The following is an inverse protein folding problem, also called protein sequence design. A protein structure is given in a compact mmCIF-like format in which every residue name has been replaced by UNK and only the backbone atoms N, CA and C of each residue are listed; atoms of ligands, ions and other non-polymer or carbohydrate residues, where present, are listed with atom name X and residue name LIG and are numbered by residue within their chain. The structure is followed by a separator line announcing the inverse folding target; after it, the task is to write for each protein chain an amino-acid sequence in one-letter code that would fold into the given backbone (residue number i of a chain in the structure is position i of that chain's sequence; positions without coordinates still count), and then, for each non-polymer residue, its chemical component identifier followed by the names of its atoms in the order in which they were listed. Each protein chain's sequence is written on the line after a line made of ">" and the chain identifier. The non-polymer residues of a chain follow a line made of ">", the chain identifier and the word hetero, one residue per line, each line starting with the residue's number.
data_IF_097353736186
#
_entry.id   IF_097353736186
#
_cell.length_a   1.000
_cell.length_b   1.000
_cell.length_c   1.000
_cell.angle_alpha   90.00
_cell.angle_beta   90.00
_cell.angle_gamma   90.00
#
_symmetry.space_group_name_H-M   'P 1'
#
loop_
_entity.id
_entity.type
_entity.pdbx_description
1 polymer ?
#
# COMPACT_ATOMS: atom_id res chain seq x y z
N UNK A 1 -9.23 4.54 3.63
CA UNK A 1 -8.61 3.20 3.04
C UNK A 1 -7.45 3.42 3.58
N UNK A 2 -7.02 2.23 3.74
CA UNK A 2 -5.57 1.70 4.44
C UNK A 2 -4.69 0.83 3.01
N UNK A 3 -3.17 1.47 2.89
CA UNK A 3 -2.67 0.73 1.90
C UNK A 3 -1.34 0.09 2.80
N UNK A 4 -1.52 -1.52 2.51
CA UNK A 4 -0.51 -1.88 3.70
C UNK A 4 0.93 -2.22 2.57
N UNK A 5 0.97 -1.94 1.54
CA UNK A 5 2.33 -1.92 0.32
C UNK A 5 2.93 -1.87 1.09
N UNK A 6 4.31 -1.91 0.87
CA UNK A 6 5.69 -1.34 1.22
C UNK A 6 5.94 0.23 0.54
N UNK A 7 7.12 0.78 1.24
CA UNK A 7 7.28 2.17 0.76
C UNK A 7 7.50 2.83 -0.65
N UNK A 8 8.04 1.87 -1.16
CA UNK A 8 8.66 2.00 -2.74
C UNK A 8 7.03 2.05 -3.40
N UNK A 9 6.77 1.10 -3.26
CA UNK A 9 4.90 1.01 -3.60
C UNK A 9 4.14 2.47 -3.60
N UNK A 10 4.00 2.45 -2.40
CA UNK A 10 3.33 4.00 -2.20
C UNK A 10 3.91 4.83 -3.02
N UNK A 11 4.97 5.24 -2.90
CA UNK A 11 5.72 6.47 -3.70
C UNK A 11 5.62 6.59 -4.89
N UNK A 12 5.33 5.43 -5.48
CA UNK A 12 4.78 5.70 -7.00
C UNK A 12 3.79 5.69 -7.57
N UNK A 13 3.08 5.60 -6.73
CA UNK A 13 1.46 5.31 -6.73
C UNK A 13 0.44 4.80 -5.59
N UNK A 14 -0.47 5.38 -5.13
CA UNK A 14 -1.71 5.04 -4.16
C UNK A 14 -2.81 5.75 -4.90
N UNK A 15 -3.85 4.57 -4.00
CA UNK A 15 -5.01 5.08 -3.87
C UNK A 15 -5.41 6.95 -3.65
N UNK A 16 -6.06 7.77 -4.23
CA UNK A 16 -6.45 9.10 -3.67
C UNK A 16 -7.30 9.22 -2.26
N UNK A 17 -6.68 9.73 -1.91
CA UNK A 17 -6.84 9.56 0.09
C UNK A 17 -6.49 9.00 0.71
N UNK A 18 -5.83 7.91 0.38
CA UNK A 18 -5.59 6.35 1.09
C UNK A 18 -4.64 7.14 2.62
N UNK A 19 -4.47 6.25 3.37
CA UNK A 19 -3.38 6.34 4.56
C UNK A 19 -2.82 5.11 4.23
N UNK A 20 -0.99 5.58 4.46
CA UNK A 20 0.15 4.44 4.72
C UNK A 20 0.21 3.55 5.52
N UNK A 21 0.50 2.37 5.64
CA UNK A 21 0.48 1.40 6.82
C UNK A 21 1.02 0.10 6.29
N UNK A 22 2.67 0.13 6.27
CA UNK A 22 2.71 -0.95 6.03
C UNK A 22 2.71 -2.47 6.68
N UNK A 23 2.66 -3.41 6.04
CA UNK A 23 1.98 -4.63 6.73
C UNK A 23 2.84 -4.79 8.02
N UNK A 24 4.19 -4.88 7.56
CA UNK A 24 5.28 -5.11 8.51
C UNK A 24 5.19 -3.84 10.31
N UNK A 25 4.30 -2.94 9.76
CA UNK A 25 4.71 -2.45 10.92
C UNK A 25 2.60 -1.67 11.32
N UNK A 26 1.73 -2.76 11.05
CA UNK A 26 0.92 -2.41 11.28
C UNK A 26 0.32 -2.54 12.53
N UNK A 27 0.88 -3.88 12.90
CA UNK A 27 0.65 -4.35 14.37
C UNK A 27 1.13 -3.20 15.83
N UNK A 28 2.39 -2.63 15.51
CA UNK A 28 2.31 -1.31 16.21
C UNK A 28 2.05 -0.51 15.83
N UNK A 29 1.22 0.05 14.74
CA UNK A 29 0.58 1.24 14.86
C UNK A 29 -0.93 0.97 14.22
N UNK A 30 -2.02 0.13 15.14
CA UNK A 30 -3.04 0.07 14.91
C UNK A 30 -3.85 1.08 15.51
N UNK A 31 -3.18 1.79 16.87
CA UNK A 31 -3.40 2.76 17.57
C UNK A 31 -3.95 3.80 16.55
N UNK A 32 -3.53 3.65 15.33
CA UNK A 32 -3.32 4.63 13.96
C UNK A 32 -5.10 4.57 12.97
N UNK A 33 -5.74 3.49 13.30
CA UNK A 33 -7.17 3.29 12.74
C UNK A 33 -8.20 3.66 13.56
N UNK A 34 -9.01 4.30 13.67
CA UNK A 34 -10.52 4.58 14.08
C UNK A 34 -11.28 3.25 14.29
N UNK A 35 -11.40 2.93 15.09
CA UNK A 35 -11.79 1.06 15.57
C UNK A 35 -13.64 1.39 15.65
N UNK A 36 -14.06 2.73 15.49
CA UNK A 36 -15.50 2.69 15.85
C UNK A 36 -15.82 3.48 14.06
N UNK A 37 -15.24 2.79 13.12
CA UNK A 37 -15.38 3.42 11.96
C UNK A 37 -15.14 1.85 10.82
N UNK A 38 -15.60 1.58 9.57
CA UNK A 38 -14.95 0.51 8.76
C UNK A 38 -13.77 0.98 8.57
N UNK A 39 -13.28 -0.11 8.38
CA UNK A 39 -11.58 -0.17 7.80
C UNK A 39 -11.74 -0.88 6.32
N UNK A 40 -10.79 -0.23 5.27
CA UNK A 40 -10.71 -1.38 4.41
C UNK A 40 -9.29 -0.85 3.74
N UNK A 41 -9.07 -2.34 3.73
CA UNK A 41 -7.37 -2.32 3.91
C UNK A 41 -6.77 -3.32 2.21
N UNK A 42 -5.77 -2.40 1.34
CA UNK A 42 -5.79 -2.88 -0.34
C UNK A 42 -4.21 -3.01 -0.39
N UNK A 43 -3.76 -3.77 -1.01
CA UNK A 43 -2.24 -3.95 -1.06
C UNK A 43 -2.53 -4.07 -2.89
N UNK A 44 -1.47 -4.74 -3.66
CA UNK A 44 -1.33 -4.65 -4.69
C UNK A 44 -2.55 -5.44 -5.63
N UNK A 45 -2.51 -7.15 -5.17
CA UNK A 45 -3.26 -7.96 -5.62
C UNK A 45 -4.28 -8.50 -4.90
N UNK A 46 -4.08 -8.50 -3.45
CA UNK A 46 -4.93 -8.85 -2.20
C UNK A 46 -3.97 -9.62 -0.94
N UNK A 47 -3.02 -10.00 -1.30
CA UNK A 47 -2.46 -11.37 -0.21
C UNK A 47 -2.27 -10.51 1.01
N UNK A 48 -1.38 -9.07 0.67
CA UNK A 48 -0.72 -8.83 2.14
C UNK A 48 -2.50 -8.04 2.88
N UNK A 49 -3.49 -7.69 2.31
CA UNK A 49 -4.96 -6.95 2.57
C UNK A 49 -5.55 -7.90 3.13
N UNK A 50 -5.49 -9.48 2.62
CA UNK A 50 -6.00 -10.58 3.12
C UNK A 50 -5.73 -10.26 4.82
N UNK A 51 -3.95 -11.14 4.82
CA UNK A 51 -3.55 -10.74 6.43
C UNK A 51 -4.30 -9.75 7.25
N UNK A 52 -4.08 -8.67 6.71
CA UNK A 52 -4.40 -7.17 7.51
C UNK A 52 -5.55 -7.27 7.87
N UNK A 53 -6.51 -7.67 6.94
CA UNK A 53 -8.33 -7.60 7.12
C UNK A 53 -8.55 -8.94 8.39
N UNK A 54 -7.93 -10.16 8.33
CA UNK A 54 -7.88 -10.98 9.19
C UNK A 54 -7.74 -10.57 10.83
N UNK A 55 -6.23 -10.10 10.33
CA UNK A 55 -5.46 -9.45 11.78
C UNK A 55 -6.48 -8.36 12.57
N UNK A 56 -6.67 -7.36 12.16
CA UNK A 56 -7.66 -6.21 12.47
C UNK A 56 -8.90 -7.08 13.15
N UNK A 57 -10.00 -8.01 12.07
CA UNK A 57 -11.06 -8.46 12.26
C UNK A 57 -10.68 -9.09 13.75
N UNK A 58 -9.78 -9.92 14.15
CA UNK A 58 -9.73 -10.98 15.02
C UNK A 58 -9.22 -9.82 16.70
N UNK A 59 -9.68 -8.62 16.40
CA UNK A 59 -9.39 -7.60 17.16
C UNK A 59 -10.21 -6.44 17.67
N UNK A 60 -11.58 -6.94 16.52
CA UNK A 60 -12.79 -6.22 17.00
C UNK A 60 -12.88 -4.87 15.71
N UNK A 61 -12.11 -5.08 14.81
CA UNK A 61 -12.67 -4.02 13.67
C UNK A 61 -13.02 -4.20 12.74
N UNK A 62 -14.32 -3.60 12.24
CA UNK A 62 -15.02 -3.66 11.07
C UNK A 62 -13.83 -3.73 10.29
N UNK A 63 -13.36 -4.88 9.56
CA UNK A 63 -12.29 -4.36 8.42
C UNK A 63 -12.51 -5.64 7.41
N UNK A 64 -12.55 -4.67 6.11
CA UNK A 64 -12.75 -5.43 4.72
C UNK A 64 -11.26 -5.02 3.87
N UNK A 65 -11.46 -6.00 2.74
CA UNK A 65 -10.15 -5.73 2.04
C UNK A 65 -10.80 -5.10 0.53
N UNK A 66 -10.01 -4.47 -0.29
CA UNK A 66 -10.73 -4.07 -1.92
C UNK A 66 -9.86 -5.65 -2.65
N UNK A 67 -10.66 -6.02 -2.97
CA UNK A 67 -10.72 -7.48 -3.28
C UNK A 67 -9.79 -7.69 -4.47
N UNK A 68 -9.51 -6.31 -5.37
CA UNK A 68 -8.36 -6.76 -6.78
C UNK A 68 -7.46 -5.73 -6.58
N UNK A 69 -7.89 -4.89 -5.48
CA UNK A 69 -6.09 -4.34 -4.71
C UNK A 69 -6.27 -2.87 -5.32
N UNK A 70 -5.25 -1.97 -5.44
CA UNK A 70 -4.99 -1.13 -6.21
C UNK A 70 -4.49 -1.78 -7.83
N UNK A 71 -4.36 -2.55 -8.33
CA UNK A 71 -4.09 -3.13 -9.72
C UNK A 71 -5.85 -2.84 -10.16
N UNK A 72 -6.93 -3.76 -9.25
CA UNK A 72 -7.72 -3.47 -10.05
C UNK A 72 -8.59 -1.94 -10.00
N UNK A 73 -7.98 -1.17 -8.69
CA UNK A 73 -8.86 0.32 -9.21
C UNK A 73 -8.35 0.90 -9.92
N UNK A 74 -6.78 1.00 -10.52
CA UNK A 74 -6.03 1.39 -11.54
C UNK A 74 -6.55 0.69 -12.96
N UNK A 75 -7.14 -0.25 -13.26
CA UNK A 75 -7.86 -0.72 -14.21
C UNK A 75 -8.75 -0.35 -14.71
N UNK A 76 -9.70 0.07 -13.62
CA UNK A 76 -10.65 0.63 -13.54
C UNK A 76 -10.45 2.15 -14.30
N UNK A 77 -9.83 2.84 -13.84
CA UNK A 77 -9.72 3.92 -14.38
C UNK A 77 -9.86 5.01 -12.90
N UNK A 78 -9.87 4.75 -11.94
CA UNK A 78 -10.27 5.47 -10.55
C UNK A 78 -9.05 6.46 -10.15
N UNK A 79 -8.88 7.50 -9.72
CA UNK A 79 -8.06 8.11 -9.27
C UNK A 79 -6.73 8.10 -8.46
N UNK A 80 -5.47 8.41 -9.07
CA UNK A 80 -4.11 7.94 -8.02
C UNK A 80 -3.57 9.23 -7.90
N UNK A 81 -2.77 9.21 -6.44
CA UNK A 81 -2.31 9.85 -6.17
C UNK A 81 -0.61 9.52 -6.15
N UNK A 82 0.63 10.30 -6.29
CA UNK A 82 0.33 11.85 -7.19
C UNK A 82 -0.03 11.59 -8.30
N UNK A 83 -0.36 12.98 -9.20
CA UNK A 83 -0.66 12.70 -10.53
C UNK A 83 0.49 12.16 -11.34
N UNK A 84 -0.33 11.40 -12.29
CA UNK A 84 1.08 10.64 -12.95
C UNK A 84 1.60 9.39 -11.90
N UNK A 85 0.86 8.85 -11.11
CA UNK A 85 1.63 7.76 -10.17
C UNK A 85 1.32 6.39 -10.86
N UNK A 86 1.78 5.44 -10.94
CA UNK A 86 1.64 4.08 -11.54
C UNK A 86 1.84 3.24 -10.57
N UNK A 87 1.14 2.18 -10.53
CA UNK A 87 0.82 0.50 -9.59
C UNK A 87 2.85 -0.17 -10.10
N UNK A 88 3.23 0.45 -8.76
CA UNK A 88 4.73 -0.12 -8.92
C UNK A 88 4.15 -1.99 -9.03
N UNK A 89 5.69 -2.20 -9.59
CA UNK A 89 6.06 -3.87 -8.81
C UNK A 89 6.28 -4.14 -7.59
N UNK A 90 5.82 -5.12 -6.74
CA UNK A 90 6.10 -5.56 -5.46
C UNK A 90 7.46 -6.14 -5.18
N UNK A 91 7.96 -6.32 -3.67
CA UNK A 91 8.88 -7.24 -3.88
C UNK A 91 10.57 -6.30 -3.60
N UNK A 92 11.08 -7.34 -2.95
CA UNK A 92 12.48 -6.86 -2.76
C UNK A 92 13.47 -5.89 -3.87
N UNK A 93 13.15 -6.87 -4.76
CA UNK A 93 14.15 -6.40 -6.36
C UNK A 93 13.50 -5.46 -6.93
N UNK A 94 12.05 -4.89 -7.19
CA UNK A 94 11.55 -4.21 -7.12
C UNK A 94 12.19 -2.45 -6.40
N UNK A 95 12.43 -2.48 -5.15
CA UNK A 95 12.30 -2.21 -4.13
C UNK A 95 13.78 -1.52 -4.41
N UNK A 96 15.04 -1.97 -4.29
CA UNK A 96 16.12 -2.08 -4.45
C UNK A 96 16.03 -1.12 -5.91
N UNK A 97 15.17 -1.46 -6.90
CA UNK A 97 15.50 -0.32 -8.07
C UNK A 97 15.26 0.73 -7.68
N UNK A 98 13.62 0.70 -7.41
CA UNK A 98 13.18 2.27 -6.74
C UNK A 98 14.30 3.44 -6.17
N UNK A 99 14.96 2.54 -5.02
CA UNK A 99 15.79 3.26 -4.23
C UNK A 99 17.37 3.76 -5.27
N UNK A 100 17.47 2.67 -6.29
CA UNK A 100 18.73 3.10 -7.09
C UNK A 100 18.06 4.22 -7.63
N UNK A 101 16.71 4.69 -8.25
CA UNK A 101 16.43 5.58 -8.77
C UNK A 101 16.65 6.70 -8.41
N UNK A 102 16.41 6.89 -7.07
CA UNK A 102 16.74 8.23 -6.42
C UNK A 102 17.84 8.83 -6.43
N UNK A 103 18.77 7.56 -6.65
CA UNK A 103 20.16 8.17 -6.27
C UNK A 103 20.77 9.26 -7.45
N UNK A 104 21.59 9.98 -7.52
CA UNK A 104 22.35 11.16 -8.05
C UNK A 104 22.55 10.10 -9.05
N UNK A 105 22.92 10.76 -10.27
CA UNK A 105 23.56 10.20 -11.22
C UNK A 105 24.74 9.43 -11.13
N UNK A 106 25.48 10.54 -10.76
CA UNK A 106 27.26 10.56 -10.13
C UNK A 106 27.18 8.69 -9.18
N UNK A 107 26.62 8.56 -8.81
CA UNK A 107 26.51 7.43 -7.45
C UNK A 107 25.79 6.02 -7.83
N UNK A 108 25.43 6.28 -9.27
CA UNK A 108 24.79 5.11 -10.06
C UNK A 108 25.34 4.32 -11.09
N UNK A 109 26.25 5.09 -11.49
CA UNK A 109 27.02 4.93 -12.51
C UNK A 109 28.08 3.73 -12.32
N UNK A 110 28.30 2.79 -13.48
CA UNK A 110 28.69 1.34 -12.96
C UNK A 110 30.55 1.91 -12.63
#
# INVERSE_FOLDING_TARGET
>A
MVDVRADHEWEMGRIEGAMHLPLAELADRTDEIDKGRPVVFYCRGGNRSTMATEALAAEGYEARKLSEGIVGWAAAGLPLEPEGGVVAESGEAAAILHARKKLPPELTKP
#
